data_IF_037695371394
#
_entry.id   IF_037695371394
#
_cell.length_a   1.000
_cell.length_b   1.000
_cell.length_c   1.000
_cell.angle_alpha   90.00
_cell.angle_beta   90.00
_cell.angle_gamma   90.00
#
_symmetry.space_group_name_H-M   'P 1'
#
loop_
_entity.id
_entity.type
_entity.pdbx_description
1 polymer ?
#
# COMPACT_ATOMS: atom_id res chain seq x y z
N UNK A 1 -4.74 7.46 10.66
CA UNK A 1 -3.08 7.04 9.81
C UNK A 1 -2.99 8.75 8.91
N UNK A 2 -1.24 8.69 8.97
CA UNK A 2 -0.71 9.99 8.42
C UNK A 2 0.04 9.19 7.29
N UNK A 3 -0.18 9.66 5.73
CA UNK A 3 0.96 9.22 4.58
C UNK A 3 1.54 10.29 4.58
N UNK A 4 3.12 10.46 4.20
CA UNK A 4 3.14 11.59 3.91
C UNK A 4 3.53 11.81 2.42
N UNK A 5 3.18 12.93 2.25
CA UNK A 5 2.80 13.26 0.66
C UNK A 5 3.68 14.06 0.38
N UNK A 6 5.27 13.56 -0.54
CA UNK A 6 6.06 14.31 -1.67
C UNK A 6 5.32 15.45 -2.74
N UNK A 7 6.54 16.66 -2.75
CA UNK A 7 6.16 17.11 -4.05
C UNK A 7 5.30 16.56 -5.11
N UNK A 8 4.22 16.78 -5.89
CA UNK A 8 3.42 16.47 -7.20
C UNK A 8 2.94 15.10 -6.61
N UNK A 9 2.78 14.89 -5.66
CA UNK A 9 1.79 13.23 -5.06
C UNK A 9 0.48 14.08 -4.69
N UNK A 10 -0.50 14.37 -5.72
CA UNK A 10 -1.71 14.88 -5.24
C UNK A 10 -2.92 13.98 -5.13
N UNK A 11 -4.14 14.42 -4.38
CA UNK A 11 -5.28 12.78 -4.03
C UNK A 11 -6.12 13.26 -5.45
N UNK A 12 -6.60 11.99 -5.80
CA UNK A 12 -7.16 12.23 -7.03
C UNK A 12 -8.50 11.14 -6.79
N UNK A 13 -9.47 11.85 -5.74
CA UNK A 13 -10.65 11.19 -5.58
C UNK A 13 -11.32 10.59 -6.52
N UNK A 14 -11.66 10.85 -7.70
CA UNK A 14 -12.17 10.14 -8.89
C UNK A 14 -12.05 8.81 -8.81
N UNK A 15 -10.78 8.27 -8.49
CA UNK A 15 -10.44 6.61 -9.09
C UNK A 15 -10.42 6.48 -7.14
N UNK A 16 -10.58 6.83 -6.02
CA UNK A 16 -11.11 5.96 -4.65
C UNK A 16 -12.54 5.10 -4.87
N UNK A 17 -12.12 4.19 -4.90
CA UNK A 17 -12.99 2.88 -5.18
C UNK A 17 -13.20 2.02 -4.10
N UNK A 18 -14.32 1.34 -3.07
CA UNK A 18 -13.70 0.42 -1.93
C UNK A 18 -13.09 -0.93 -2.70
N UNK A 19 -12.26 -1.18 -2.03
CA UNK A 19 -11.60 -1.02 -0.37
C UNK A 19 -10.98 0.49 0.23
N UNK A 20 -10.31 1.29 -1.17
CA UNK A 20 -9.56 2.06 -1.36
C UNK A 20 -9.93 3.49 -0.36
N UNK A 21 -9.23 4.27 0.57
CA UNK A 21 -9.51 5.13 1.24
C UNK A 21 -8.46 6.31 0.45
N UNK A 22 -7.77 6.42 -0.16
CA UNK A 22 -6.74 7.29 -0.59
C UNK A 22 -6.46 6.96 -2.17
N UNK A 23 -5.84 7.89 -2.70
CA UNK A 23 -5.65 8.13 -4.00
C UNK A 23 -4.73 8.90 -4.41
N UNK A 24 -2.95 8.91 -4.18
CA UNK A 24 -2.55 9.72 -4.83
C UNK A 24 -1.81 9.36 -6.52
N UNK A 25 -1.46 10.39 -7.02
CA UNK A 25 -1.18 10.31 -8.42
C UNK A 25 0.10 11.46 -8.44
N UNK A 26 1.21 11.35 -9.68
CA UNK A 26 2.10 12.00 -9.52
C UNK A 26 2.54 12.42 -11.46
N UNK A 27 1.59 13.03 -11.99
CA UNK A 27 1.14 13.52 -13.03
C UNK A 27 2.66 14.18 -13.64
N UNK A 28 3.69 14.65 -13.06
CA UNK A 28 4.72 15.17 -13.46
C UNK A 28 5.68 14.08 -13.94
N UNK A 29 5.75 13.02 -13.53
CA UNK A 29 5.92 11.48 -13.55
C UNK A 29 5.50 10.69 -14.72
N UNK A 30 4.41 11.30 -15.04
CA UNK A 30 3.78 10.32 -16.76
C UNK A 30 5.14 10.31 -17.63
N UNK A 31 5.16 8.98 -18.46
CA UNK A 31 5.87 8.96 -19.35
C UNK A 31 5.20 8.51 -20.46
N UNK A 32 3.74 8.21 -20.57
CA UNK A 32 2.81 7.98 -22.15
C UNK A 32 2.44 6.23 -21.51
N UNK A 33 2.63 5.48 -20.54
CA UNK A 33 3.01 4.36 -20.41
C UNK A 33 1.66 4.38 -19.56
N UNK A 34 1.76 5.15 -18.39
CA UNK A 34 1.36 5.20 -17.46
C UNK A 34 1.92 6.78 -16.26
N UNK A 35 0.58 6.94 -15.30
CA UNK A 35 1.26 7.69 -14.22
C UNK A 35 1.16 6.62 -12.71
N UNK A 36 2.65 6.95 -12.18
CA UNK A 36 2.84 6.32 -10.48
C UNK A 36 1.45 6.83 -9.67
N UNK A 37 1.49 5.65 -8.98
CA UNK A 37 -0.15 6.07 -8.19
C UNK A 37 0.67 5.03 -7.02
N UNK A 38 0.50 5.96 -5.40
CA UNK A 38 0.29 5.04 -4.15
C UNK A 38 -1.29 5.37 -4.19
N UNK A 39 -1.80 4.19 -3.20
CA UNK A 39 -2.94 3.64 -2.93
C UNK A 39 -3.11 2.97 -1.51
N UNK A 40 -3.86 3.87 -0.70
CA UNK A 40 -4.09 3.03 0.63
C UNK A 40 -5.74 2.40 0.66
N UNK A 41 -5.97 1.39 1.14
CA UNK A 41 -6.82 0.46 1.46
C UNK A 41 -6.75 -0.43 2.51
N UNK A 42 -8.11 -0.20 3.01
CA UNK A 42 -8.24 -0.90 4.24
C UNK A 42 -9.22 -2.00 4.39
N UNK A 43 -9.21 -3.20 4.76
CA UNK A 43 -9.49 -4.16 4.51
C UNK A 43 -10.98 -4.14 5.57
N UNK A 44 -11.86 -5.17 6.09
CA UNK A 44 -12.86 -4.94 6.65
C UNK A 44 -12.19 -5.60 7.68
N UNK A 45 -12.77 -5.23 9.12
CA UNK A 45 -12.34 -5.42 10.59
C UNK A 45 -12.86 -7.11 10.58
N UNK A 46 -11.65 -7.81 10.89
CA UNK A 46 -11.91 -9.32 10.86
C UNK A 46 -12.68 -9.92 12.62
N UNK A 47 -13.35 -10.73 12.35
CA UNK A 47 -13.54 -11.24 14.09
C UNK A 47 -12.16 -11.63 14.64
N UNK A 48 -12.32 -11.14 16.22
CA UNK A 48 -11.57 -11.19 17.32
C UNK A 48 -10.50 -12.45 17.20
N UNK A 49 -10.76 -13.70 16.71
CA UNK A 49 -9.73 -14.65 16.71
C UNK A 49 -8.12 -14.44 16.07
N UNK A 50 -8.63 -13.66 15.03
CA UNK A 50 -7.45 -14.05 13.89
C UNK A 50 -6.57 -13.25 14.70
N UNK A 51 -4.85 -13.70 14.71
CA UNK A 51 -3.50 -13.37 15.10
C UNK A 51 -2.87 -12.20 13.70
N UNK A 52 -2.96 -10.80 14.56
CA UNK A 52 -2.29 -10.15 13.11
C UNK A 52 -1.54 -10.60 11.77
N UNK A 53 -0.82 -11.38 12.47
CA UNK A 53 -0.10 -12.60 11.07
C UNK A 53 -0.82 -12.91 10.35
N UNK A 54 -1.89 -14.11 10.73
CA UNK A 54 -2.63 -14.76 10.36
C UNK A 54 -3.63 -13.52 9.15
N UNK A 55 -3.93 -12.64 10.06
CA UNK A 55 -4.87 -11.33 8.87
C UNK A 55 -4.14 -10.95 7.60
N UNK A 56 -2.40 -10.61 8.12
CA UNK A 56 -1.29 -10.39 6.85
C UNK A 56 -1.11 -11.17 6.34
N UNK A 57 -0.98 -12.67 5.97
CA UNK A 57 -0.78 -13.21 5.22
C UNK A 57 -2.52 -13.88 4.47
N UNK A 58 -3.62 -14.02 5.09
CA UNK A 58 -4.60 -13.96 4.38
C UNK A 58 -4.47 -12.84 3.50
N UNK A 59 -4.52 -11.49 3.69
CA UNK A 59 -4.55 -10.57 2.95
C UNK A 59 -3.78 -10.12 2.16
N UNK A 60 -2.10 -10.72 2.27
CA UNK A 60 -1.05 -10.68 0.73
C UNK A 60 -1.93 -11.47 0.10
N UNK A 61 -1.95 -13.27 0.40
CA UNK A 61 -2.76 -14.28 -0.10
C UNK A 61 -3.52 -13.95 -1.40
N UNK A 62 -4.58 -12.76 -0.85
CA UNK A 62 -5.93 -12.16 -2.01
C UNK A 62 -5.20 -11.18 -2.80
N UNK A 63 -3.75 -11.00 -2.77
CA UNK A 63 -2.95 -10.01 -4.16
C UNK A 63 -2.99 -10.91 -5.46
N UNK A 64 -3.17 -12.48 -5.16
CA UNK A 64 -3.22 -13.21 -6.40
C UNK A 64 -4.55 -13.37 -7.12
N UNK A 65 -5.62 -12.76 -6.54
CA UNK A 65 -6.96 -12.32 -7.30
C UNK A 65 -7.10 -10.99 -7.88
N UNK A 66 -6.14 -10.38 -7.78
CA UNK A 66 -5.86 -9.00 -8.57
C UNK A 66 -4.67 -9.18 -9.70
N UNK A 67 -4.61 -10.37 -9.70
CA UNK A 67 -3.57 -10.74 -10.87
C UNK A 67 -2.09 -10.32 -10.57
N UNK A 68 -1.68 -10.47 -9.39
CA UNK A 68 -0.96 -10.16 -8.46
C UNK A 68 0.45 -11.70 -8.97
N UNK A 69 1.83 -11.20 -9.31
CA UNK A 69 2.43 -12.17 -9.37
C UNK A 69 4.00 -11.94 -8.77
N UNK A 70 5.01 -12.88 -8.83
CA UNK A 70 6.42 -12.58 -8.17
C UNK A 70 6.30 -12.10 -6.92
N UNK A 71 5.31 -12.54 -5.88
CA UNK A 71 4.73 -12.09 -5.02
C UNK A 71 6.09 -11.97 -3.71
N UNK A 72 6.85 -11.03 -3.16
CA UNK A 72 7.99 -11.61 -2.42
C UNK A 72 7.25 -10.82 -1.41
N UNK A 73 7.73 -11.26 0.51
CA UNK A 73 7.19 -10.61 1.39
C UNK A 73 8.10 -10.59 2.62
N UNK A 74 8.40 -10.07 3.14
CA UNK A 74 9.30 -9.87 4.54
C UNK A 74 8.73 -8.93 5.95
N UNK A 75 8.72 -9.55 7.06
CA UNK A 75 8.86 -9.19 7.70
C UNK A 75 9.00 -7.42 8.18
N UNK A 76 8.04 -6.77 8.52
CA UNK A 76 8.37 -4.90 9.12
C UNK A 76 7.43 -5.02 10.28
N UNK A 77 7.72 -3.72 11.03
CA UNK A 77 7.09 -2.87 11.95
C UNK A 77 7.11 -1.47 11.41
N UNK A 78 5.60 -1.15 11.57
CA UNK A 78 5.08 0.29 11.68
C UNK A 78 4.58 0.66 13.00
N UNK A 79 5.09 1.87 13.34
CA UNK A 79 4.74 2.82 15.01
C UNK A 79 4.54 1.44 15.88
N UNK A 80 4.67 0.19 15.62
CA UNK A 80 5.24 -0.77 17.19
C UNK A 80 4.02 -2.05 16.43
N UNK A 81 3.22 -1.95 15.37
CA UNK A 81 2.27 -2.42 14.79
C UNK A 81 3.07 -3.55 13.99
N UNK A 82 2.35 -5.24 14.16
CA UNK A 82 2.94 -5.79 13.12
C UNK A 82 3.07 -5.63 11.52
N UNK A 83 3.76 -5.60 10.58
CA UNK A 83 3.66 -5.03 9.27
C UNK A 83 4.14 -6.49 8.03
N UNK A 84 4.38 -6.13 7.20
CA UNK A 84 4.59 -6.58 6.12
C UNK A 84 5.04 -6.47 4.60
N UNK A 85 6.18 -6.41 4.48
CA UNK A 85 6.59 -5.34 3.40
C UNK A 85 6.42 -6.14 2.04
N UNK A 86 5.61 -5.92 0.55
CA UNK A 86 5.75 -6.42 -0.21
C UNK A 86 5.89 -5.82 -1.17
N UNK A 87 6.50 -7.06 -2.43
CA UNK A 87 6.65 -6.62 -3.39
C UNK A 87 6.04 -7.28 -4.72
N UNK A 88 5.69 -7.16 -5.81
CA UNK A 88 4.40 -8.09 -6.57
C UNK A 88 4.48 -7.23 -7.87
N UNK A 89 4.45 -7.93 -9.02
CA UNK A 89 3.90 -7.35 -10.34
C UNK A 89 2.72 -7.74 -10.38
N UNK A 90 1.63 -6.81 -11.56
CA UNK A 90 0.56 -7.06 -12.00
C UNK A 90 0.49 -6.40 -12.61
N UNK A 91 -0.30 -7.24 -14.24
CA UNK A 91 0.25 -7.25 -15.41
C UNK A 91 1.60 -6.43 -16.11
N UNK A 92 1.87 -5.44 -16.28
CA UNK A 92 2.68 -4.12 -16.30
C UNK A 92 3.15 -3.56 -15.85
N UNK A 93 2.65 -3.89 -14.70
CA UNK A 93 2.76 -2.69 -13.00
C UNK A 93 3.69 -3.31 -12.31
N UNK A 94 4.77 -3.00 -11.73
CA UNK A 94 5.54 -3.49 -10.64
C UNK A 94 4.58 -2.57 -9.17
N UNK A 95 5.04 -3.40 -8.03
CA UNK A 95 4.26 -2.74 -6.96
C UNK A 95 4.86 -2.56 -5.66
N UNK A 96 4.98 -2.19 -4.79
CA UNK A 96 5.70 -1.91 -3.25
C UNK A 96 4.96 -1.71 -2.22
N UNK A 97 4.63 -2.53 -1.55
CA UNK A 97 3.50 -1.99 -0.75
C UNK A 97 3.77 -2.48 1.10
N UNK A 98 3.29 -1.69 1.78
CA UNK A 98 3.30 -2.01 3.63
C UNK A 98 2.01 -2.48 3.78
N UNK A 99 1.65 -3.61 4.28
CA UNK A 99 0.37 -4.10 4.83
C UNK A 99 1.13 -3.93 6.46
N UNK A 100 -0.10 -3.49 7.18
CA UNK A 100 0.20 -3.26 8.42
C UNK A 100 -0.90 -3.91 9.20
N UNK A 101 -1.01 -4.27 10.13
CA UNK A 101 -2.14 -4.84 11.43
C UNK A 101 -2.83 -3.91 12.58
N UNK A 102 -3.48 -3.34 12.09
CA UNK A 102 -3.93 -2.11 12.89
C UNK A 102 -5.17 -2.12 13.68
N UNK A 103 -5.78 -1.61 15.22
CA UNK A 103 -6.49 -1.18 15.70
C UNK A 103 -7.69 -0.20 14.82
N UNK A 104 -8.83 -0.68 14.32
CA UNK A 104 -9.38 0.83 14.15
C UNK A 104 -10.75 0.63 14.67
N UNK A 105 -11.17 1.33 15.35
CA UNK A 105 -12.32 1.72 15.78
C UNK A 105 -12.65 0.11 16.83
N UNK A 106 -11.57 0.09 17.62
CA UNK A 106 -11.82 -1.03 18.50
C UNK A 106 -11.66 -2.86 17.80
N UNK A 107 -11.61 -2.57 16.14
CA UNK A 107 -11.98 -4.25 15.51
C UNK A 107 -9.96 -4.39 14.74
N UNK A 108 -9.54 -5.26 14.94
CA UNK A 108 -8.07 -5.03 14.23
C UNK A 108 -8.70 -5.17 12.71
N UNK A 109 -7.92 -4.42 11.60
CA UNK A 109 -7.79 -4.51 10.22
C UNK A 109 -6.43 -4.67 9.94
N UNK A 110 -6.42 -4.77 8.34
CA UNK A 110 -5.02 -4.81 7.51
C UNK A 110 -5.28 -3.46 6.83
N UNK A 111 -4.51 -2.46 7.15
CA UNK A 111 -4.22 -1.06 5.66
C UNK A 111 -2.80 -1.44 5.09
N UNK A 112 -3.55 -1.64 3.98
CA UNK A 112 -2.41 -1.39 2.73
C UNK A 112 -1.95 -0.47 2.04
N UNK A 113 -0.93 -0.14 1.85
CA UNK A 113 -0.38 1.26 1.37
C UNK A 113 0.70 0.55 0.33
N UNK A 114 0.05 1.11 -1.12
CA UNK A 114 1.52 0.60 -2.41
C UNK A 114 1.62 1.37 -2.89
N UNK A 115 2.87 1.67 -3.26
CA UNK A 115 3.49 2.45 -4.37
C UNK A 115 3.52 1.13 -5.34
N UNK A 116 2.82 2.42 -7.07
CA UNK A 116 2.41 1.52 -8.23
C UNK A 116 3.14 2.24 -8.91
N UNK A 117 3.83 1.43 -10.24
CA UNK A 117 4.04 1.91 -11.49
C UNK A 117 4.82 1.31 -12.48
N UNK A 118 4.33 1.58 -14.20
CA UNK A 118 4.82 0.42 -15.08
C UNK A 118 6.73 0.99 -15.61
N UNK A 119 6.45 2.17 -14.95
CA UNK A 119 8.85 2.60 -14.72
C UNK A 119 9.12 2.93 -13.24
N UNK A 120 9.62 1.34 -12.74
CA UNK A 120 9.59 1.64 -11.70
C UNK A 120 10.82 1.87 -11.10
N UNK A 121 11.71 1.99 -12.36
CA UNK A 121 13.53 2.50 -12.47
C UNK A 121 13.41 3.72 -12.21
N UNK A 122 12.36 4.58 -12.20
CA UNK A 122 12.42 5.93 -12.45
C UNK A 122 13.15 6.66 -10.72
N UNK A 123 14.11 7.16 -10.78
CA UNK A 123 14.73 7.22 -9.21
C UNK A 123 14.05 8.32 -8.51
N UNK A 124 13.00 9.57 -9.21
CA UNK A 124 12.16 10.39 -8.67
C UNK A 124 11.42 9.15 -7.83
N UNK A 125 10.49 8.17 -8.54
CA UNK A 125 9.31 7.38 -7.74
C UNK A 125 10.01 6.89 -7.16
N UNK A 126 11.10 6.36 -6.95
CA UNK A 126 12.02 5.14 -5.67
C UNK A 126 11.83 6.03 -5.12
N UNK A 127 12.76 6.96 -4.86
CA UNK A 127 12.64 8.19 -3.78
C UNK A 127 11.58 8.38 -2.84
N UNK A 128 10.30 8.87 -3.76
CA UNK A 128 9.28 9.06 -3.08
C UNK A 128 8.58 7.65 -2.50
N UNK A 129 8.38 6.50 -3.54
CA UNK A 129 8.00 5.79 -2.64
C UNK A 129 8.45 5.22 -1.25
N UNK A 130 10.00 5.23 -1.43
CA UNK A 130 10.22 4.81 0.30
C UNK A 130 9.83 5.73 1.54
N UNK A 131 10.18 6.93 0.23
CA UNK A 131 9.87 8.05 1.65
C UNK A 131 8.39 8.38 2.21
N UNK A 132 7.73 7.67 1.69
CA UNK A 132 6.12 7.91 1.62
C UNK A 132 5.78 5.84 2.61
N UNK A 133 6.19 4.84 2.02
CA UNK A 133 5.87 4.01 2.70
C UNK A 133 7.06 3.65 4.29
N UNK A 134 8.22 4.16 4.56
CA UNK A 134 9.12 4.09 5.43
C UNK A 134 8.46 5.30 6.53
N UNK A 135 7.72 6.54 6.06
CA UNK A 135 7.30 8.00 7.33
C UNK A 135 5.80 7.56 7.58
N UNK A 136 5.23 6.38 6.97
CA UNK A 136 3.61 6.11 7.78
C UNK A 136 3.58 6.26 9.12
N UNK A 137 2.44 7.03 9.86
CA UNK A 137 2.29 7.53 10.76
C UNK A 137 1.01 6.74 11.08
N UNK A 138 0.88 6.20 12.04
CA UNK A 138 -0.63 5.49 12.81
C UNK A 138 -0.56 5.87 13.87
N UNK A 139 -1.45 6.59 14.69
CA UNK A 139 -2.38 6.77 15.88
C UNK A 139 -3.65 6.22 16.01
N UNK A 140 -3.31 6.24 17.36
CA UNK A 140 -4.95 5.31 17.77
C UNK A 140 -5.82 6.45 17.69
#
# INVERSE_FOLDING_TARGET
MRIPQPPNWESEPDFIKPPMKLVLRNNALADGNGVPVITVAAGEATEPDQTPDEMLNDSIAGFENIGAQNISQHPATVCGYSARRVSYTADRVSATAIAVAVPIEGKMSVVIVAAQSVTPQNRTFQLDSEHILSGIQIRP
#
